data_IF_316131400047
#
_entry.id   IF_316131400047
#
_cell.length_a   1.000
_cell.length_b   1.000
_cell.length_c   1.000
_cell.angle_alpha   90.00
_cell.angle_beta   90.00
_cell.angle_gamma   90.00
#
_symmetry.space_group_name_H-M   'P 1'
#
loop_
_entity.id
_entity.type
_entity.pdbx_description
1 polymer ?
#
# COMPACT_ATOMS: atom_id res chain seq x y z
N UNK A 1 21.62 -14.02 2.85
CA UNK A 1 21.69 -12.97 2.08
C UNK A 1 20.27 -12.88 1.19
N UNK A 2 19.67 -11.81 1.47
CA UNK A 2 18.27 -11.64 0.87
C UNK A 2 18.65 -10.60 -0.19
N UNK A 3 18.45 -10.73 -1.71
CA UNK A 3 18.76 -9.86 -2.52
C UNK A 3 17.95 -8.52 -2.35
N UNK A 4 19.07 -7.70 -2.16
CA UNK A 4 18.66 -6.09 -2.75
C UNK A 4 17.81 -6.10 -3.75
N UNK A 5 16.23 -6.21 -4.15
CA UNK A 5 15.49 -6.10 -5.00
C UNK A 5 14.52 -4.83 -5.20
N UNK A 6 14.64 -4.12 -6.39
CA UNK A 6 13.94 -3.49 -6.56
C UNK A 6 12.41 -3.54 -6.78
N UNK A 7 12.10 -2.17 -6.47
CA UNK A 7 10.29 -2.18 -5.76
C UNK A 7 9.69 -2.44 -6.98
N UNK A 8 8.91 -3.82 -6.47
CA UNK A 8 8.39 -4.27 -7.95
C UNK A 8 6.76 -4.13 -7.26
N UNK A 9 5.78 -3.54 -8.42
CA UNK A 9 4.24 -3.13 -8.05
C UNK A 9 3.58 -4.20 -8.51
N UNK A 10 2.72 -5.10 -8.21
CA UNK A 10 2.16 -6.30 -9.09
C UNK A 10 0.88 -5.03 -9.13
N UNK A 11 0.28 -5.70 -10.50
CA UNK A 11 -0.75 -5.83 -10.71
C UNK A 11 -2.15 -6.89 -9.93
N UNK A 12 -3.04 -6.42 -9.76
CA UNK A 12 -4.21 -6.85 -9.04
C UNK A 12 -4.11 -8.66 -9.79
N UNK A 13 -3.96 -8.64 -10.95
CA UNK A 13 -4.31 -9.78 -11.70
C UNK A 13 -3.45 -10.76 -11.25
N UNK A 14 -1.91 -10.00 -11.46
CA UNK A 14 -1.01 -10.69 -10.96
C UNK A 14 -0.98 -11.23 -9.53
N UNK A 15 -1.49 -10.28 -8.67
CA UNK A 15 -1.62 -10.72 -7.24
C UNK A 15 -2.45 -12.13 -7.06
N UNK A 16 -3.74 -11.69 -7.90
CA UNK A 16 -4.43 -12.89 -7.36
C UNK A 16 -4.22 -14.47 -8.25
N UNK A 17 -3.23 -14.31 -9.56
CA UNK A 17 -2.92 -15.62 -9.81
C UNK A 17 -1.78 -16.04 -8.74
N UNK A 18 -0.70 -15.61 -8.59
CA UNK A 18 -0.01 -15.83 -7.25
C UNK A 18 -0.76 -16.54 -6.15
N UNK A 19 -1.55 -16.14 -5.57
CA UNK A 19 -2.29 -16.60 -4.80
C UNK A 19 -3.20 -17.73 -5.17
N UNK A 20 -3.91 -17.76 -6.78
CA UNK A 20 -4.23 -18.86 -7.17
C UNK A 20 -3.38 -20.06 -7.24
N UNK A 21 -2.12 -19.71 -7.37
CA UNK A 21 -0.87 -20.99 -7.57
C UNK A 21 -0.91 -21.92 -6.71
N UNK A 22 -1.11 -21.02 -5.29
CA UNK A 22 -1.16 -21.36 -4.15
C UNK A 22 -2.33 -22.25 -3.23
N UNK A 23 -3.34 -22.11 -4.14
CA UNK A 23 -4.58 -22.51 -3.76
C UNK A 23 -5.12 -21.37 -2.35
N UNK A 24 -5.22 -20.39 -2.83
CA UNK A 24 -5.51 -18.86 -1.73
C UNK A 24 -6.34 -18.11 -2.46
N UNK A 25 -7.55 -17.68 -1.85
CA UNK A 25 -8.26 -17.20 -2.08
C UNK A 25 -8.75 -15.56 -1.54
N UNK A 26 -9.04 -14.72 -2.34
CA UNK A 26 -8.67 -13.46 -0.98
C UNK A 26 -9.58 -13.38 -0.12
N UNK A 27 -10.72 -13.79 -0.17
CA UNK A 27 -11.91 -14.02 1.13
C UNK A 27 -11.99 -15.08 1.55
N UNK A 28 -10.72 -15.68 1.95
CA UNK A 28 -10.40 -16.69 2.87
C UNK A 28 -8.96 -16.00 3.69
N UNK A 29 -8.00 -15.31 3.09
CA UNK A 29 -7.32 -14.27 3.81
C UNK A 29 -7.99 -12.69 4.64
N UNK A 30 -9.06 -12.24 4.08
CA UNK A 30 -10.08 -11.44 4.21
C UNK A 30 -10.74 -12.23 5.33
N UNK A 31 -11.07 -13.36 5.49
CA UNK A 31 -12.14 -14.42 7.01
C UNK A 31 -10.94 -14.51 7.88
N UNK A 32 -9.79 -14.68 7.56
CA UNK A 32 -8.84 -15.26 8.68
C UNK A 32 -8.46 -14.08 9.39
N UNK A 33 -7.98 -13.12 8.55
CA UNK A 33 -7.52 -11.56 9.39
C UNK A 33 -8.79 -10.65 10.01
N UNK A 34 -10.26 -10.94 9.97
CA UNK A 34 -11.47 -10.38 10.17
C UNK A 34 -11.95 -8.96 9.26
N UNK A 35 -11.61 -9.19 8.09
CA UNK A 35 -12.12 -8.06 7.10
C UNK A 35 -13.28 -8.15 6.57
N UNK A 36 -13.86 -7.67 5.42
CA UNK A 36 -14.57 -7.98 4.56
C UNK A 36 -13.89 -8.27 3.22
N UNK A 37 -14.72 -8.90 2.55
CA UNK A 37 -13.51 -9.59 0.84
C UNK A 37 -13.96 -8.14 -0.23
N UNK A 38 -15.11 -7.59 0.13
CA UNK A 38 -14.45 -6.10 -0.28
C UNK A 38 -13.15 -5.23 0.03
N UNK A 39 -12.99 -5.27 1.08
CA UNK A 39 -11.96 -4.31 1.61
C UNK A 39 -10.67 -5.23 0.94
N UNK A 40 -10.64 -6.41 1.14
CA UNK A 40 -9.20 -6.91 0.78
C UNK A 40 -8.81 -6.46 -0.51
N UNK A 41 -9.88 -7.08 -1.74
CA UNK A 41 -9.94 -6.76 -2.73
C UNK A 41 -9.51 -4.85 -3.41
N UNK A 42 -10.23 -4.31 -2.54
CA UNK A 42 -9.68 -2.93 -2.50
C UNK A 42 -8.39 -2.35 -2.11
N UNK A 43 -7.47 -3.47 -1.32
CA UNK A 43 -6.69 -3.27 -1.02
C UNK A 43 -5.43 -3.93 -2.34
N UNK A 44 -6.21 -5.44 -2.10
CA UNK A 44 -5.14 -6.09 -3.49
C UNK A 44 -5.39 -5.05 -4.88
N UNK A 45 -6.77 -4.78 -5.36
CA UNK A 45 -6.42 -3.42 -6.13
C UNK A 45 -5.48 -2.10 -6.25
N UNK A 46 -4.97 -1.91 -5.10
CA UNK A 46 -4.46 -0.14 -5.00
C UNK A 46 -5.24 0.75 -4.70
N UNK A 47 -7.09 0.43 -4.83
CA UNK A 47 -7.99 1.32 -4.28
C UNK A 47 -8.04 1.88 -2.97
N UNK A 48 -7.55 1.24 -2.13
CA UNK A 48 -7.68 1.69 -0.77
C UNK A 48 -6.26 1.16 -0.38
N UNK A 49 -6.04 1.22 1.51
CA UNK A 49 -4.58 1.52 1.53
C UNK A 49 -4.79 0.80 3.34
N UNK A 50 -4.00 -0.32 3.44
CA UNK A 50 -4.02 -1.08 4.68
C UNK A 50 -3.33 -1.97 4.87
N UNK A 51 -1.59 -1.38 5.79
CA UNK A 51 -0.70 -2.21 5.98
C UNK A 51 -0.69 -3.76 6.33
N UNK A 52 -2.16 -4.23 7.56
CA UNK A 52 -2.50 -5.26 7.88
C UNK A 52 -2.60 -6.49 6.75
N UNK A 53 -3.30 -5.67 5.77
CA UNK A 53 -4.36 -6.52 4.62
C UNK A 53 -3.05 -7.09 3.78
N UNK A 54 -2.45 -5.85 3.55
CA UNK A 54 -1.72 -5.57 2.26
C UNK A 54 -0.17 -7.25 2.83
N UNK A 55 0.30 -6.89 4.22
CA UNK A 55 1.18 -7.77 4.58
C UNK A 55 0.79 -9.32 4.96
N UNK A 56 -0.66 -9.29 5.03
CA UNK A 56 -1.72 -10.51 5.02
C UNK A 56 -1.42 -11.54 3.68
N UNK A 57 -1.34 -10.42 2.49
CA UNK A 57 -1.73 -10.93 0.97
C UNK A 57 -0.40 -11.23 0.72
N UNK A 58 0.53 -10.23 0.87
CA UNK A 58 1.94 -10.61 1.04
C UNK A 58 2.76 -11.55 1.34
N UNK A 59 2.38 -12.06 2.71
CA UNK A 59 2.68 -13.35 3.37
C UNK A 59 2.53 -14.44 2.56
N UNK A 60 0.70 -14.39 2.09
CA UNK A 60 0.29 -15.65 1.48
C UNK A 60 0.97 -16.14 0.13
N UNK A 61 1.43 -14.64 -0.80
CA UNK A 61 2.15 -14.64 -2.02
C UNK A 61 3.47 -15.23 -1.43
N UNK A 62 4.11 -14.81 -0.76
CA UNK A 62 5.57 -15.33 -0.23
C UNK A 62 6.77 -14.21 -0.74
N UNK A 63 6.08 -12.79 -1.09
CA UNK A 63 6.78 -12.13 -1.11
C UNK A 63 6.95 -10.95 -0.44
N UNK A 64 8.38 -9.80 0.02
CA UNK A 64 7.89 -8.65 0.55
C UNK A 64 6.97 -7.61 0.07
N UNK A 65 6.52 -7.22 0.80
CA UNK A 65 5.52 -6.20 0.86
C UNK A 65 5.80 -5.40 -0.40
N UNK A 66 6.80 -4.51 -0.55
CA UNK A 66 7.60 -3.87 -1.70
C UNK A 66 7.96 -4.39 -2.69
N UNK A 67 7.61 -6.07 -2.75
CA UNK A 67 7.60 -6.37 -4.27
C UNK A 67 6.23 -6.82 -4.45
N UNK A 68 4.91 -6.48 -3.54
CA UNK A 68 3.74 -6.78 -4.44
C UNK A 68 2.96 -5.43 -4.66
N UNK A 69 2.89 -4.22 -3.79
CA UNK A 69 2.65 -2.95 -3.47
C UNK A 69 3.72 -1.59 -3.98
N UNK A 70 5.00 -2.16 -4.25
CA UNK A 70 6.08 -1.09 -4.25
C UNK A 70 6.15 -0.77 -3.51
N UNK A 71 6.01 0.92 -3.73
CA UNK A 71 6.76 2.31 -2.40
C UNK A 71 5.30 2.03 -1.52
N UNK A 72 4.39 1.37 -1.99
CA UNK A 72 2.81 2.64 -1.38
C UNK A 72 2.50 2.45 -0.11
N UNK A 73 3.25 1.47 1.01
CA UNK A 73 3.60 0.98 2.14
C UNK A 73 4.94 1.82 2.54
N UNK A 74 5.73 2.25 2.01
CA UNK A 74 7.05 2.63 2.18
C UNK A 74 7.69 3.75 3.65
N UNK A 75 8.01 3.85 4.38
CA UNK A 75 8.36 4.89 5.52
C UNK A 75 8.46 6.41 4.86
N UNK A 76 9.22 6.46 3.45
CA UNK A 76 9.51 7.84 2.56
C UNK A 76 8.02 8.46 2.98
N UNK A 77 6.94 7.66 2.31
CA UNK A 77 5.25 7.87 2.07
C UNK A 77 5.00 8.27 3.46
N UNK A 78 5.27 7.97 4.39
CA UNK A 78 4.88 8.53 5.82
C UNK A 78 5.31 9.52 5.81
N UNK A 79 6.79 9.81 5.83
CA UNK A 79 7.33 11.06 5.98
C UNK A 79 6.91 12.20 5.29
N UNK A 80 7.05 11.68 4.13
CA UNK A 80 6.45 12.89 2.99
C UNK A 80 4.83 13.28 3.72
N UNK A 81 4.17 12.47 4.17
CA UNK A 81 2.52 12.32 4.22
C UNK A 81 2.30 13.57 5.92
N UNK A 82 3.50 13.30 6.40
CA UNK A 82 3.51 14.26 8.02
C UNK A 82 4.43 15.26 7.62
N UNK A 83 5.20 15.44 6.65
CA UNK A 83 5.64 16.73 6.38
C UNK A 83 4.35 18.05 5.61
N UNK A 84 3.99 17.28 4.83
CA UNK A 84 2.51 17.48 4.48
C UNK A 84 1.48 17.65 5.70
N UNK A 85 0.80 17.52 6.61
CA UNK A 85 0.39 17.81 7.31
C UNK A 85 0.79 18.86 8.60
N UNK A 86 1.78 18.79 8.23
CA UNK A 86 2.65 20.23 9.40
C UNK A 86 2.39 20.88 8.22
N UNK A 87 2.59 21.40 7.05
CA UNK A 87 2.81 22.35 6.11
C UNK A 87 1.29 23.27 6.33
N UNK A 88 0.41 22.07 6.04
CA UNK A 88 -1.34 22.21 6.19
C UNK A 88 -1.52 22.96 7.86
N UNK A 89 -1.21 22.70 8.63
CA UNK A 89 -1.22 22.95 10.26
C UNK A 89 -1.25 24.07 10.51
N UNK A 90 0.30 24.57 9.94
CA UNK A 90 1.13 25.96 9.72
C UNK A 90 0.10 26.80 9.29
N UNK A 91 -0.32 26.57 7.67
CA UNK A 91 -0.77 27.73 7.09
C UNK A 91 -2.74 27.88 7.56
N UNK A 92 -2.65 27.09 8.27
CA UNK A 92 -4.30 27.10 8.86
C UNK A 92 -4.20 28.01 10.08
N UNK A 93 -2.78 27.93 10.75
CA UNK A 93 -2.48 28.83 12.15
C UNK A 93 -2.58 30.32 11.65
N UNK A 94 -1.68 30.03 10.36
CA UNK A 94 -1.23 31.84 10.00
C UNK A 94 -2.07 32.70 9.01
N UNK A 95 -3.71 31.44 8.65
CA UNK A 95 -4.20 32.00 7.86
C UNK A 95 -4.11 32.46 5.95
N UNK A 96 -2.39 31.48 5.75
CA UNK A 96 -1.84 31.45 4.63
C UNK A 96 -2.55 30.31 3.66
N UNK A 97 -2.55 30.58 2.44
CA UNK A 97 -2.86 29.51 1.72
C UNK A 97 -2.37 28.33 1.72
N UNK A 98 -2.83 26.97 1.52
CA UNK A 98 -2.04 25.93 1.46
C UNK A 98 -1.38 25.87 0.68
N UNK A 99 0.04 25.67 0.47
CA UNK A 99 1.36 25.79 -0.81
C UNK A 99 0.40 24.52 -1.50
N UNK A 100 0.92 24.73 -2.79
CA UNK A 100 0.71 23.51 -3.80
C UNK A 100 1.23 22.25 -3.31
N UNK A 101 1.30 20.92 -3.81
CA UNK A 101 1.64 19.72 -3.66
C UNK A 101 2.59 20.32 -4.42
N UNK A 102 4.07 19.92 -4.28
CA UNK A 102 5.06 20.11 -5.21
C UNK A 102 5.30 18.63 -5.66
N UNK A 103 4.35 18.67 -6.87
CA UNK A 103 4.84 17.59 -8.00
C UNK A 103 6.33 18.15 -8.67
N UNK A 104 7.18 17.52 -8.22
CA UNK A 104 8.56 17.27 -9.01
C UNK A 104 7.91 16.65 -9.85
N UNK A 105 7.87 17.40 -10.76
CA UNK A 105 7.61 16.34 -12.96
C UNK A 105 8.74 15.74 -13.18
N UNK A 106 7.08 14.24 -13.39
CA UNK A 106 8.05 12.99 -14.34
C UNK A 106 8.59 13.57 -15.34
#
# INVERSE_FOLDING_TARGET
>A
MKPDTKPTKLSYTEIKDLLRKKDIYLSEIAEAIGVTRSHAYQIASGKAKSKRVAKAIAQCIGRPLNQVFGDSYSEESKKQREKRVLQIANSLKTGTPIPPISVAQS
#
